data_IF_211888599150
#
_entry.id   IF_211888599150
#
_cell.length_a   1.000
_cell.length_b   1.000
_cell.length_c   1.000
_cell.angle_alpha   90.00
_cell.angle_beta   90.00
_cell.angle_gamma   90.00
#
_symmetry.space_group_name_H-M   'P 1'
#
loop_
_entity.id
_entity.type
_entity.pdbx_description
1 polymer ?
#
# COMPACT_ATOMS: atom_id res chain seq x y z
N UNK A 1 9.11 2.65 5.10
CA UNK A 1 8.14 2.28 5.70
C UNK A 1 7.38 2.47 7.10
N UNK A 2 7.98 2.13 8.21
CA UNK A 2 7.02 2.51 9.41
C UNK A 2 7.06 4.28 9.63
N UNK A 3 8.08 4.64 9.58
CA UNK A 3 8.39 6.11 9.79
C UNK A 3 8.13 6.93 8.61
N UNK A 4 7.79 6.51 7.39
CA UNK A 4 6.73 6.92 6.78
C UNK A 4 5.55 7.55 6.90
N UNK A 5 4.82 6.56 7.04
CA UNK A 5 3.63 5.99 7.55
C UNK A 5 3.11 6.94 8.92
N UNK A 6 4.19 6.52 10.31
CA UNK A 6 3.87 7.53 11.27
C UNK A 6 3.94 9.08 10.87
N UNK A 7 4.45 9.88 10.14
CA UNK A 7 4.99 11.00 9.68
C UNK A 7 4.68 11.69 8.63
N UNK A 8 3.07 10.06 7.81
CA UNK A 8 2.48 10.70 6.71
C UNK A 8 3.18 11.17 5.36
N UNK A 9 4.52 10.88 5.18
CA UNK A 9 5.53 11.34 4.05
C UNK A 9 5.31 10.11 2.52
N UNK A 10 4.52 9.78 2.71
CA UNK A 10 4.54 8.48 1.53
C UNK A 10 4.48 9.56 0.54
N UNK A 11 4.10 10.43 0.03
CA UNK A 11 3.73 11.55 -1.27
C UNK A 11 5.48 11.61 -1.74
N UNK A 12 6.96 11.92 -0.30
CA UNK A 12 7.72 12.40 -0.73
C UNK A 12 9.16 10.91 -0.82
N UNK A 13 7.93 9.93 -0.64
CA UNK A 13 8.86 8.45 -1.35
C UNK A 13 8.62 7.49 -2.29
N UNK A 14 7.52 8.06 -3.25
CA UNK A 14 7.15 7.55 -4.55
C UNK A 14 8.68 7.43 -5.24
N UNK A 15 8.26 6.41 -6.14
CA UNK A 15 9.02 6.18 -6.87
C UNK A 15 8.64 7.52 -8.38
N UNK A 16 9.41 7.85 -8.47
CA UNK A 16 9.10 9.29 -9.35
C UNK A 16 9.00 9.00 -10.88
N UNK A 17 9.16 7.14 -11.13
CA UNK A 17 8.26 6.86 -12.90
C UNK A 17 7.10 6.14 -12.74
N UNK A 18 6.32 6.35 -11.24
CA UNK A 18 5.06 5.87 -10.86
C UNK A 18 4.17 7.04 -11.11
N UNK A 19 3.92 7.06 -12.51
CA UNK A 19 2.99 8.23 -12.87
C UNK A 19 1.91 8.21 -12.06
N UNK A 20 1.74 10.16 -11.20
CA UNK A 20 0.68 9.56 -10.10
C UNK A 20 -0.34 8.95 -10.18
N UNK A 21 -0.20 7.42 -9.19
CA UNK A 21 -1.62 6.46 -8.63
C UNK A 21 -2.33 7.58 -7.80
N UNK A 22 -3.47 7.42 -7.94
CA UNK A 22 -4.05 8.36 -6.82
C UNK A 22 -3.55 8.15 -5.44
N UNK A 23 -3.57 8.95 -4.56
CA UNK A 23 -3.12 9.35 -3.30
C UNK A 23 -3.46 7.95 -2.40
N UNK A 24 -5.06 7.84 -2.35
CA UNK A 24 -5.94 6.47 -1.85
C UNK A 24 -5.15 5.03 -2.05
N UNK A 25 -4.63 4.68 -3.24
CA UNK A 25 -4.14 3.84 -3.70
C UNK A 25 -3.00 3.58 -2.77
N UNK A 26 -2.16 4.84 -3.34
CA UNK A 26 -1.21 4.85 -2.43
C UNK A 26 -0.93 4.57 -0.57
N UNK A 27 -1.70 5.08 0.03
CA UNK A 27 -1.95 5.15 1.16
C UNK A 27 -2.31 4.09 2.01
N UNK A 28 -3.53 3.24 0.91
CA UNK A 28 -3.47 2.00 0.90
C UNK A 28 -2.54 0.78 1.18
N UNK A 29 -1.75 1.03 0.18
CA UNK A 29 -0.37 0.43 -0.05
C UNK A 29 0.75 0.40 1.48
N UNK A 30 1.15 1.68 1.04
CA UNK A 30 1.76 2.18 2.85
C UNK A 30 1.28 1.04 4.14
N UNK A 31 0.02 0.95 4.38
CA UNK A 31 -0.71 0.99 5.59
C UNK A 31 -0.69 -0.57 5.35
N UNK A 32 -0.52 -1.48 4.68
CA UNK A 32 -0.46 -3.11 4.32
C UNK A 32 1.09 -3.29 4.68
N UNK A 33 2.10 -2.31 3.69
CA UNK A 33 3.31 -2.41 4.29
C UNK A 33 3.34 -2.71 5.66
N UNK A 34 3.01 -1.31 6.28
CA UNK A 34 3.23 -0.89 7.61
C UNK A 34 2.86 -2.36 8.39
N UNK A 35 1.71 -3.02 8.38
CA UNK A 35 1.34 -3.53 9.04
C UNK A 35 2.02 -5.53 8.66
N UNK A 36 2.90 -5.43 7.32
CA UNK A 36 3.61 -6.63 6.81
C UNK A 36 5.05 -6.52 7.89
N UNK A 37 5.27 -5.08 8.41
CA UNK A 37 6.53 -4.69 9.05
C UNK A 37 6.34 -5.10 10.27
N UNK A 38 5.08 -5.71 11.41
CA UNK A 38 5.19 -5.49 12.50
C UNK A 38 6.36 -6.03 13.32
N UNK A 39 7.01 -5.63 14.10
CA UNK A 39 7.79 -6.03 14.83
C UNK A 39 7.39 -7.32 15.44
N UNK A 40 6.30 -7.53 16.34
CA UNK A 40 5.75 -8.87 16.34
C UNK A 40 5.10 -9.92 15.43
N UNK A 41 5.91 -10.81 15.26
CA UNK A 41 5.39 -11.80 13.73
C UNK A 41 4.29 -11.84 13.57
N UNK A 42 3.65 -12.63 15.08
CA UNK A 42 2.34 -12.65 15.15
C UNK A 42 1.51 -12.13 14.81
N UNK A 43 1.12 -10.58 14.96
CA UNK A 43 0.78 -9.80 14.26
C UNK A 43 0.90 -9.48 12.97
N UNK A 44 1.88 -9.87 12.07
CA UNK A 44 1.06 -9.64 10.79
C UNK A 44 0.55 -10.73 9.97
N UNK A 45 0.00 -9.89 8.95
CA UNK A 45 -0.52 -10.48 7.93
C UNK A 45 -0.40 -11.84 7.48
N UNK A 46 -1.56 -12.92 7.37
CA UNK A 46 -1.00 -14.12 6.46
C UNK A 46 -0.80 -13.71 5.22
N UNK A 47 -0.21 -14.36 4.14
CA UNK A 47 0.06 -13.72 2.54
C UNK A 47 -1.35 -13.77 2.05
N UNK A 48 -2.64 -14.64 2.63
CA UNK A 48 -3.85 -14.29 2.08
C UNK A 48 -4.67 -13.49 2.00
N UNK A 49 -4.13 -12.80 3.59
CA UNK A 49 -4.87 -11.61 4.19
C UNK A 49 -3.83 -10.35 3.13
N UNK A 50 -2.62 -10.51 2.96
CA UNK A 50 -1.97 -9.54 2.46
C UNK A 50 -2.27 -9.48 0.97
N UNK A 51 -3.16 -10.79 0.00
CA UNK A 51 -3.04 -10.50 -1.54
C UNK A 51 -5.19 -10.05 -1.44
N UNK A 52 -5.40 -10.33 -0.19
CA UNK A 52 -7.07 -9.71 -0.14
C UNK A 52 -7.12 -8.10 0.40
N UNK A 53 -6.11 -7.67 1.35
CA UNK A 53 -5.85 -6.71 1.56
C UNK A 53 -5.50 -5.27 0.47
N UNK A 54 -4.76 -5.76 -1.07
CA UNK A 54 -4.04 -5.60 -1.93
C UNK A 54 -5.30 -5.45 -3.28
N UNK A 55 -6.24 -6.64 -3.06
CA UNK A 55 -7.11 -6.45 -4.25
C UNK A 55 -7.60 -5.80 -3.40
N UNK A 56 -8.23 -5.23 -2.30
CA UNK A 56 -9.52 -4.06 -1.88
C UNK A 56 -8.52 -2.82 -2.12
N UNK A 57 -7.01 -2.71 -2.61
CA UNK A 57 -6.56 -1.67 -2.69
C UNK A 57 -6.72 -1.02 -3.67
N UNK A 58 -6.84 -1.43 -4.44
CA UNK A 58 -7.17 -1.24 -6.15
C UNK A 58 -8.23 -0.13 -6.48
N UNK A 59 -8.01 1.15 -6.52
CA UNK A 59 -9.55 1.30 -7.05
C UNK A 59 -10.19 0.99 -8.30
N UNK A 60 -11.32 0.74 -8.50
CA UNK A 60 -12.00 0.78 -10.03
C UNK A 60 -10.87 1.08 -11.34
N UNK A 61 -10.33 1.04 -11.51
CA UNK A 61 -9.79 1.62 -12.80
C UNK A 61 -10.42 0.44 -13.93
N UNK A 62 -11.24 0.64 -14.40
CA UNK A 62 -11.82 0.53 -15.41
C UNK A 62 -10.38 0.12 -16.39
N UNK A 63 -10.21 -1.59 -17.10
CA UNK A 63 -9.17 -0.92 -17.81
C UNK A 63 -10.11 -0.97 -19.02
N UNK A 64 -9.36 0.11 -20.03
CA UNK A 64 -10.08 0.51 -21.40
C UNK A 64 -9.34 -0.71 -21.80
N UNK A 65 -9.93 -1.80 -22.21
CA UNK A 65 -9.26 -2.80 -23.44
C UNK A 65 -8.86 -1.77 -24.36
N UNK A 66 -8.18 -2.19 -24.90
CA UNK A 66 -7.53 -1.78 -26.57
C UNK A 66 -7.49 -3.13 -27.44
#
# INVERSE_FOLDING_TARGET
>A
VKAVVEHKREEYVLDSSLNCSPADEINKVFRIAFRCLEPEPSKRPTMADVVKMLEQAKSERVVEEY
#
